data_IF_834594441369
#
_entry.id   IF_834594441369
#
_cell.length_a   1.000
_cell.length_b   1.000
_cell.length_c   1.000
_cell.angle_alpha   90.00
_cell.angle_beta   90.00
_cell.angle_gamma   90.00
#
_symmetry.space_group_name_H-M   'P 1'
#
loop_
_entity.id
_entity.type
_entity.pdbx_description
1 polymer ?
#
# COMPACT_ATOMS: atom_id res chain seq x y z
N UNK A 1 16.03 26.49 1.39
CA UNK A 1 15.67 25.35 0.91
C UNK A 1 15.10 24.10 1.80
N UNK A 2 15.74 24.17 3.06
CA UNK A 2 15.24 23.23 3.81
C UNK A 2 13.17 23.08 4.18
N UNK A 3 12.82 24.35 3.95
CA UNK A 3 11.47 24.10 4.22
C UNK A 3 10.39 23.31 3.32
N UNK A 4 11.24 23.33 1.46
CA UNK A 4 10.82 22.71 0.75
C UNK A 4 10.77 21.54 0.67
N UNK A 5 11.51 20.98 1.23
CA UNK A 5 12.19 19.79 1.14
C UNK A 5 11.12 19.08 2.44
N UNK A 6 10.92 20.05 3.51
CA UNK A 6 10.03 19.02 5.35
C UNK A 6 8.94 19.03 4.48
N UNK A 7 7.96 19.79 3.43
CA UNK A 7 7.12 19.63 2.98
C UNK A 7 7.18 18.20 1.55
N UNK A 8 8.12 18.45 0.96
CA UNK A 8 7.39 17.26 0.27
C UNK A 8 8.42 15.74 0.84
N UNK A 9 8.52 15.67 2.14
CA UNK A 9 8.61 14.69 3.31
C UNK A 9 7.38 14.25 3.78
N UNK A 10 6.98 15.27 4.13
CA UNK A 10 5.66 15.37 4.86
C UNK A 10 4.79 14.79 3.69
N UNK A 11 4.75 15.63 2.68
CA UNK A 11 3.68 14.88 1.73
C UNK A 11 3.88 13.70 1.46
N UNK A 12 4.67 13.38 1.00
CA UNK A 12 5.23 11.73 0.99
C UNK A 12 4.87 10.34 2.01
N UNK A 13 5.08 10.84 3.40
CA UNK A 13 4.48 10.35 4.35
C UNK A 13 2.95 10.01 4.11
N UNK A 14 2.48 11.78 4.26
CA UNK A 14 0.96 11.29 4.27
C UNK A 14 0.28 10.45 2.87
N UNK A 15 1.22 10.55 1.49
CA UNK A 15 0.43 9.55 0.69
C UNK A 15 1.04 8.37 0.66
N UNK A 16 1.70 7.43 1.42
CA UNK A 16 2.00 6.25 2.12
C UNK A 16 1.02 5.95 3.07
N UNK A 17 0.70 6.67 4.34
CA UNK A 17 -0.23 6.25 4.78
C UNK A 17 -1.94 6.14 4.38
N UNK A 18 -1.87 7.09 3.32
CA UNK A 18 -3.20 6.92 2.96
C UNK A 18 -3.67 5.77 1.70
N UNK A 19 -2.14 5.20 1.34
CA UNK A 19 -2.38 4.17 0.62
C UNK A 19 -2.28 2.77 1.38
N UNK A 20 -1.44 2.88 2.46
CA UNK A 20 -1.59 1.91 3.87
C UNK A 20 -2.87 1.53 3.93
N UNK A 21 -3.65 2.83 4.73
CA UNK A 21 -4.99 2.99 4.55
C UNK A 21 -5.42 2.36 3.85
N UNK A 22 -5.94 2.49 2.44
CA UNK A 22 -6.65 1.91 1.38
C UNK A 22 -6.55 0.64 1.04
N UNK A 23 -5.70 -0.28 0.91
CA UNK A 23 -4.93 -1.42 1.35
C UNK A 23 -5.17 -2.26 1.96
N UNK A 24 -5.67 -1.74 3.27
CA UNK A 24 -6.33 -2.62 4.64
C UNK A 24 -7.39 -2.63 3.93
N UNK A 25 -8.24 -1.24 4.20
CA UNK A 25 -9.72 -1.39 3.60
C UNK A 25 -10.00 -2.39 2.37
N UNK A 26 -9.08 -2.30 1.53
CA UNK A 26 -9.96 -2.78 0.53
C UNK A 26 -9.12 -4.76 0.81
N UNK A 27 -8.07 -4.96 1.50
CA UNK A 27 -7.60 -6.32 2.10
C UNK A 27 -8.90 -6.99 3.11
N UNK A 28 -9.75 -5.68 3.74
CA UNK A 28 -10.94 -6.31 4.75
C UNK A 28 -11.91 -6.68 4.33
N UNK A 29 -12.53 -5.77 3.49
CA UNK A 29 -13.70 -5.90 2.20
C UNK A 29 -13.41 -7.32 1.29
N UNK A 30 -11.97 -7.69 1.11
CA UNK A 30 -12.23 -8.57 -0.06
C UNK A 30 -12.00 -10.01 1.30
N UNK A 31 -11.69 -10.25 2.16
CA UNK A 31 -11.99 -11.04 3.26
C UNK A 31 -13.47 -11.90 3.46
N UNK A 32 -13.99 -10.49 3.71
CA UNK A 32 -15.71 -10.50 3.83
C UNK A 32 -16.40 -11.20 2.41
N UNK A 33 -16.15 -10.83 1.67
CA UNK A 33 -16.84 -11.36 0.70
C UNK A 33 -15.83 -12.76 0.24
N UNK A 34 -15.07 -12.75 0.36
CA UNK A 34 -14.42 -14.14 -0.14
C UNK A 34 -15.53 -15.01 1.08
N UNK A 35 -15.17 -14.75 2.48
CA UNK A 35 -16.23 -15.36 3.59
C UNK A 35 -17.48 -15.92 3.37
N UNK A 36 -18.22 -15.10 2.38
CA UNK A 36 -19.38 -15.16 2.08
C UNK A 36 -19.54 -15.97 0.71
N UNK A 37 -18.32 -15.67 0.27
CA UNK A 37 -18.60 -16.58 -1.61
C UNK A 37 -18.60 -18.05 -1.08
N UNK A 38 -17.42 -18.50 -0.26
CA UNK A 38 -16.95 -19.52 -0.06
C UNK A 38 -18.24 -20.20 0.86
N UNK A 39 -19.07 -19.93 2.12
CA UNK A 39 -19.88 -19.85 2.50
C UNK A 39 -21.04 -20.74 1.19
N UNK A 40 -21.57 -19.82 0.51
CA UNK A 40 -22.21 -20.16 -0.99
C UNK A 40 -21.87 -21.23 -1.51
N UNK A 41 -20.99 -21.30 -1.90
CA UNK A 41 -19.82 -22.74 -2.54
C UNK A 41 -19.79 -23.72 -1.64
N UNK A 42 -19.78 -23.93 -0.19
CA UNK A 42 -19.84 -24.88 0.70
C UNK A 42 -20.92 -25.51 0.81
N UNK A 43 -22.23 -24.74 0.89
CA UNK A 43 -23.10 -24.50 1.08
C UNK A 43 -24.09 -25.89 -0.12
N UNK A 44 -25.29 -25.59 0.06
CA UNK A 44 -26.33 -26.08 -0.88
C UNK A 44 -26.33 -25.96 -2.58
N UNK A 45 -25.42 -24.87 -3.24
CA UNK A 45 -25.26 -24.51 -4.17
C UNK A 45 -24.12 -25.43 -4.99
N UNK A 46 -24.47 -26.68 -5.62
CA UNK A 46 -23.70 -27.79 -6.43
C UNK A 46 -23.93 -27.42 -8.18
N UNK A 47 -22.81 -28.35 -8.65
CA UNK A 47 -23.06 -28.57 -10.04
C UNK A 47 -22.26 -27.83 -11.10
N UNK A 48 -22.06 -28.28 -12.31
CA UNK A 48 -21.34 -27.28 -13.28
C UNK A 48 -20.98 -25.83 -12.75
N UNK A 49 -22.23 -25.11 -13.02
CA UNK A 49 -22.24 -23.56 -12.24
C UNK A 49 -21.78 -22.68 -11.31
N UNK A 50 -21.49 -23.84 -10.14
CA UNK A 50 -21.49 -23.72 -8.99
C UNK A 50 -19.68 -23.83 -9.18
N UNK A 51 -18.98 -25.06 -9.93
CA UNK A 51 -17.80 -25.38 -10.05
C UNK A 51 -17.37 -24.15 -11.59
N UNK A 52 -18.11 -23.72 -12.11
CA UNK A 52 -17.25 -22.46 -13.03
C UNK A 52 -17.46 -21.34 -12.64
N UNK A 53 -18.17 -20.56 -11.49
CA UNK A 53 -18.29 -19.78 -10.42
C UNK A 53 -16.88 -19.95 -9.64
N UNK A 54 -16.48 -20.93 -9.05
CA UNK A 54 -15.53 -20.65 -8.23
C UNK A 54 -14.30 -20.38 -8.88
N UNK A 55 -13.90 -21.52 -10.03
CA UNK A 55 -12.90 -21.25 -10.56
C UNK A 55 -12.48 -19.64 -11.15
N UNK A 56 -13.64 -18.74 -11.73
CA UNK A 56 -13.95 -17.64 -11.44
C UNK A 56 -13.42 -16.67 -10.30
N UNK A 57 -14.30 -17.12 -9.22
CA UNK A 57 -13.86 -16.60 -8.13
C UNK A 57 -12.64 -16.66 -7.08
N UNK A 58 -12.12 -17.62 -7.84
CA UNK A 58 -10.76 -17.38 -7.68
C UNK A 58 -9.43 -16.92 -8.22
N UNK A 59 -10.31 -16.51 -9.49
CA UNK A 59 -8.99 -15.78 -10.71
C UNK A 59 -9.22 -14.63 -9.93
N UNK A 60 -10.75 -13.97 -9.66
CA UNK A 60 -10.78 -12.71 -9.16
C UNK A 60 -10.05 -12.29 -7.95
N UNK A 61 -10.09 -13.26 -7.27
CA UNK A 61 -9.34 -13.07 -5.33
C UNK A 61 -8.32 -12.86 -5.49
N UNK A 62 -7.64 -14.09 -6.57
CA UNK A 62 -6.04 -13.46 -6.51
C UNK A 62 -5.47 -12.66 -6.90
N UNK A 63 -6.16 -11.63 -8.44
CA UNK A 63 -5.92 -10.44 -9.07
C UNK A 63 -6.39 -9.24 -7.72
N UNK A 64 -7.32 -9.25 -7.07
CA UNK A 64 -7.51 -8.29 -6.04
C UNK A 64 -6.95 -8.33 -5.39
N UNK A 65 -5.86 -9.64 -4.48
CA UNK A 65 -5.07 -9.52 -3.37
C UNK A 65 -3.73 -8.94 -3.96
N UNK A 66 -3.69 -9.07 -5.13
CA UNK A 66 -2.57 -7.98 -6.06
C UNK A 66 -2.77 -6.96 -6.20
N UNK A 67 -4.10 -6.45 -6.38
CA UNK A 67 -4.20 -5.03 -5.72
C UNK A 67 -3.99 -4.25 -4.38
N UNK A 68 -4.16 -5.36 -3.77
CA UNK A 68 -3.80 -4.94 -2.02
C UNK A 68 -2.40 -4.83 -1.83
N UNK A 69 -1.67 -5.61 -2.70
CA UNK A 69 0.07 -5.76 -2.44
C UNK A 69 0.57 -5.21 -3.29
N UNK A 70 0.13 -4.68 -4.05
CA UNK A 70 0.46 -2.90 -5.03
C UNK A 70 0.50 -1.70 -4.59
N UNK A 71 -0.58 -1.68 -3.38
CA UNK A 71 -0.91 -0.40 -2.58
C UNK A 71 0.04 -0.69 -1.61
N UNK A 72 0.07 -1.70 -0.73
CA UNK A 72 1.55 -1.54 0.22
C UNK A 72 2.68 -1.30 0.11
N UNK A 73 3.23 -2.23 -1.79
CA UNK A 73 4.44 -2.01 -2.18
C UNK A 73 4.56 -0.38 -2.22
N UNK A 74 3.63 0.46 -2.81
CA UNK A 74 3.46 1.49 -3.72
C UNK A 74 4.01 2.42 -2.13
N UNK A 75 3.15 2.25 -0.89
CA UNK A 75 3.06 2.92 0.67
C UNK A 75 4.49 2.80 0.86
N UNK A 76 5.23 1.53 0.74
CA UNK A 76 6.14 1.12 1.44
C UNK A 76 7.86 2.18 0.68
N UNK A 77 7.31 1.94 -0.95
CA UNK A 77 8.75 2.93 -1.90
C UNK A 77 8.45 4.66 -1.21
N UNK A 78 7.08 4.99 -1.29
CA UNK A 78 6.97 6.58 -0.61
C UNK A 78 7.42 6.64 0.51
N UNK A 79 8.07 5.58 2.14
CA UNK A 79 8.35 5.93 3.04
C UNK A 79 9.80 6.03 2.36
N UNK A 80 9.97 4.45 1.99
CA UNK A 80 11.82 5.05 1.37
C UNK A 80 12.00 6.45 1.09
N UNK A 81 11.26 6.94 -0.15
CA UNK A 81 11.80 7.81 -0.55
C UNK A 81 11.58 8.82 -0.03
N UNK A 82 10.85 9.49 1.20
CA UNK A 82 10.61 10.42 2.57
C UNK A 82 12.20 10.24 3.30
N UNK A 83 12.44 8.91 3.80
CA UNK A 83 13.72 8.84 4.64
C UNK A 83 14.95 9.42 3.80
N UNK A 84 15.12 9.01 2.38
CA UNK A 84 15.92 9.70 1.86
C UNK A 84 15.99 10.72 1.37
N UNK A 85 15.42 11.65 1.61
CA UNK A 85 15.26 12.98 0.99
C UNK A 85 15.61 13.62 2.47
N UNK A 86 14.94 12.99 3.80
CA UNK A 86 15.69 13.42 5.08
C UNK A 86 17.07 13.73 5.05
N UNK A 87 17.53 12.41 5.24
CA UNK A 87 18.69 11.86 5.29
C UNK A 87 19.66 13.39 4.18
N UNK A 88 19.11 13.15 2.84
CA UNK A 88 19.87 14.05 2.19
C UNK A 88 19.81 15.58 2.58
N UNK A 89 19.35 15.99 3.49
CA UNK A 89 18.64 17.56 3.55
C UNK A 89 19.76 17.75 5.02
N UNK A 90 19.52 16.92 6.01
CA UNK A 90 20.39 16.61 7.23
C UNK A 90 22.06 16.70 6.67
N UNK A 91 22.43 16.05 6.04
CA UNK A 91 23.88 15.76 5.55
C UNK A 91 24.00 17.02 4.68
N UNK A 92 23.65 17.63 3.84
CA UNK A 92 23.68 18.85 3.62
C UNK A 92 24.31 20.15 4.52
N UNK A 93 22.95 20.19 5.71
CA UNK A 93 22.82 20.89 6.86
C UNK A 93 24.41 20.93 7.52
N UNK A 94 24.93 19.81 7.55
CA UNK A 94 25.96 19.47 8.24
C UNK A 94 26.63 20.26 7.72
N UNK A 95 27.26 19.82 6.53
CA UNK A 95 28.06 20.52 5.42
C UNK A 95 28.51 22.13 5.59
N UNK A 96 27.41 22.13 5.37
CA UNK A 96 26.93 23.72 5.48
C UNK A 96 27.40 24.61 6.86
N UNK A 97 27.45 24.09 7.55
CA UNK A 97 27.65 24.45 9.16
C UNK A 97 29.33 24.17 8.89
N UNK A 98 29.62 23.05 8.74
CA UNK A 98 31.54 22.83 8.65
C UNK A 98 32.22 23.84 8.04
N UNK A 99 31.29 24.14 6.73
CA UNK A 99 31.99 25.14 6.17
C UNK A 99 31.50 26.70 6.56
N UNK A 100 30.92 27.22 7.36
CA UNK A 100 31.25 28.34 8.29
C UNK A 100 31.58 28.11 9.40
N UNK A 101 32.93 28.20 9.84
CA UNK A 101 32.47 28.17 11.05
C UNK A 101 32.96 29.80 11.91
N UNK A 102 32.31 29.84 12.66
CA UNK A 102 32.13 31.24 13.47
C UNK A 102 33.38 31.19 14.47
#
# INVERSE_FOLDING_TARGET
MGHSVEVVVSELAAAADRLRGTGQRLQDGLSSVDFETRQLLGGGWKGDAASAYGTSWDQWHRGAGQVVRGLQTMADLLTVAAKEYSKTDEQSGDSLDSTMPF
#
